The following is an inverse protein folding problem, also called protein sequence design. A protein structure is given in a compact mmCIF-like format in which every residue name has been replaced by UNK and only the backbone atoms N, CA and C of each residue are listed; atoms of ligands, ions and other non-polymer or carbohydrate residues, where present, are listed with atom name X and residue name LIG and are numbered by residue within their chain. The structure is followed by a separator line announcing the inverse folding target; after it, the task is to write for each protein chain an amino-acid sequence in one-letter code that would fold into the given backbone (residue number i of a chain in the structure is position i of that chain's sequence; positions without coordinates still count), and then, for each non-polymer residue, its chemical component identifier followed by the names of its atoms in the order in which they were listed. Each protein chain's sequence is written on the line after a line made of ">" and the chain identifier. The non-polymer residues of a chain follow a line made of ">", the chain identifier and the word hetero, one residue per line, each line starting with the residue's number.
data_IF_542300551712
#
_entry.id   IF_542300551712
#
_cell.length_a   1.000
_cell.length_b   1.000
_cell.length_c   1.000
_cell.angle_alpha   90.00
_cell.angle_beta   90.00
_cell.angle_gamma   90.00
#
_symmetry.space_group_name_H-M   'P 1'
#
loop_
_entity.id
_entity.type
_entity.pdbx_description
1 polymer ?
#
# COMPACT_ATOMS: atom_id res chain seq x y z
N UNK A 1 -12.37 2.36 -12.36
CA UNK A 1 -11.39 2.50 -12.01
C UNK A 1 -10.91 3.75 -10.41
N UNK A 2 -9.83 3.00 -9.90
CA UNK A 2 -10.11 3.34 -8.38
C UNK A 2 -8.82 3.45 -8.00
N UNK A 3 -8.39 4.49 -7.72
CA UNK A 3 -6.84 5.05 -6.65
C UNK A 3 -7.01 5.06 -5.38
N UNK A 4 -5.99 4.36 -4.97
CA UNK A 4 -6.05 4.47 -3.17
C UNK A 4 -4.33 5.58 -2.94
N UNK A 5 -4.49 5.80 -1.91
CA UNK A 5 -3.41 7.17 -1.06
C UNK A 5 -3.01 6.21 -0.12
N UNK A 6 -1.73 5.36 -0.24
CA UNK A 6 -1.56 4.29 0.84
C UNK A 6 -0.59 5.04 1.96
N UNK A 7 -0.02 5.46 2.53
CA UNK A 7 0.67 5.39 4.02
C UNK A 7 1.64 4.20 3.86
N UNK A 8 3.48 3.95 3.17
CA UNK A 8 4.10 3.02 3.51
C UNK A 8 4.71 2.85 4.82
N UNK A 9 4.39 3.89 5.89
CA UNK A 9 5.01 3.69 7.22
C UNK A 9 6.70 4.68 7.51
N UNK A 10 7.25 4.05 8.11
CA UNK A 10 8.10 5.22 8.10
C UNK A 10 9.36 4.96 7.83
N UNK A 11 9.19 3.71 7.39
CA UNK A 11 10.39 3.07 6.07
C UNK A 11 10.59 1.78 6.25
N UNK A 12 10.29 1.14 7.67
CA UNK A 12 10.47 -0.33 7.53
C UNK A 12 9.21 -0.66 7.34
N UNK A 13 9.39 -1.87 6.01
CA UNK A 13 8.29 -2.51 5.58
C UNK A 13 7.01 -3.22 5.99
N UNK A 14 7.15 -3.86 7.42
CA UNK A 14 6.72 -4.49 8.30
C UNK A 14 5.81 -2.90 9.31
N UNK A 15 5.97 -1.91 8.71
CA UNK A 15 5.35 -1.28 9.72
C UNK A 15 3.99 -0.58 8.87
N UNK A 16 3.97 -1.17 7.41
CA UNK A 16 2.93 -0.64 6.77
C UNK A 16 1.55 -1.17 7.28
N UNK A 17 0.33 -0.33 7.16
CA UNK A 17 -1.20 -1.16 7.61
C UNK A 17 -1.42 -2.55 7.02
N UNK A 18 -2.10 -3.53 8.01
CA UNK A 18 -2.31 -4.40 7.37
C UNK A 18 -3.34 -4.38 6.22
N UNK A 19 -4.30 -3.12 5.93
CA UNK A 19 -5.32 -2.97 5.31
C UNK A 19 -4.55 -2.68 3.69
N UNK A 20 -3.46 -1.39 3.75
CA UNK A 20 -2.39 -1.02 2.80
C UNK A 20 -1.83 -2.19 2.65
N UNK A 21 -1.39 -3.15 2.57
CA UNK A 21 -0.53 -4.38 2.55
C UNK A 21 -1.41 -5.35 1.22
N UNK A 22 -2.63 -5.59 2.26
CA UNK A 22 -3.69 -5.99 1.55
C UNK A 22 -4.27 -5.54 -0.11
N UNK A 23 -4.21 -4.40 0.13
CA UNK A 23 -4.48 -3.47 -1.36
C UNK A 23 -3.65 -3.18 -2.54
N UNK A 24 -2.46 -3.07 -2.08
CA UNK A 24 -1.02 -3.16 -2.65
C UNK A 24 -0.81 -4.69 -3.12
N UNK A 25 -1.54 -5.58 -2.85
CA UNK A 25 -1.32 -7.30 -3.00
C UNK A 25 -2.28 -7.36 -4.26
N UNK A 26 -2.94 -6.77 -4.37
CA UNK A 26 -4.23 -6.91 -5.35
C UNK A 26 -4.04 -5.69 -6.60
N UNK A 27 -3.71 -5.00 -6.36
CA UNK A 27 -3.16 -3.64 -7.56
C UNK A 27 -2.89 -4.07 -8.48
N UNK A 28 -3.30 -3.63 -9.36
CA UNK A 28 -2.59 -4.32 -11.06
C UNK A 28 -1.38 -3.44 -10.98
N UNK A 29 -0.93 -1.91 -10.77
CA UNK A 29 -0.09 -0.88 -10.60
C UNK A 29 0.01 -0.40 -9.41
N UNK A 30 1.52 -0.25 -9.26
CA UNK A 30 1.76 0.50 -7.63
C UNK A 30 2.65 1.44 -8.29
N UNK A 31 2.04 3.12 -7.82
CA UNK A 31 2.91 4.17 -8.15
C UNK A 31 2.93 4.32 -6.62
N UNK A 32 4.51 5.33 -6.51
CA UNK A 32 5.37 5.74 -5.03
C UNK A 32 5.98 6.33 -5.44
#
# INVERSE_FOLDING_TARGET
>A
MTVYFIGAGPGAPDLITVRGQRLIERCQVCLY
#
